data_IF_629900525620
#
_entry.id   IF_629900525620
#
_cell.length_a   1.000
_cell.length_b   1.000
_cell.length_c   1.000
_cell.angle_alpha   90.00
_cell.angle_beta   90.00
_cell.angle_gamma   90.00
#
_symmetry.space_group_name_H-M   'P 1'
#
loop_
_entity.id
_entity.type
_entity.pdbx_description
1 polymer ?
#
# COMPACT_ATOMS: atom_id res chain seq x y z
N UNK A 1 -11.07 0.58 -13.07
CA UNK A 1 -9.53 0.08 -13.12
C UNK A 1 -8.38 1.13 -13.26
N UNK A 2 -8.99 2.31 -13.91
CA UNK A 2 -7.76 3.22 -14.41
C UNK A 2 -7.53 4.15 -13.18
N UNK A 3 -8.72 4.60 -12.68
CA UNK A 3 -8.80 5.40 -11.36
C UNK A 3 -8.45 4.78 -9.94
N UNK A 4 -8.67 3.41 -9.87
CA UNK A 4 -7.98 2.84 -9.12
C UNK A 4 -6.66 2.43 -8.92
N UNK A 5 -5.78 1.86 -10.34
CA UNK A 5 -4.47 2.06 -10.63
C UNK A 5 -3.68 3.60 -10.37
N UNK A 6 -4.45 4.31 -10.20
CA UNK A 6 -3.79 6.21 -10.10
C UNK A 6 -3.86 5.93 -8.16
N UNK A 7 -5.08 6.19 -7.94
CA UNK A 7 -4.86 5.72 -6.76
C UNK A 7 -4.11 4.81 -6.07
N UNK A 8 -3.79 3.87 -6.41
CA UNK A 8 -2.73 3.02 -5.08
C UNK A 8 -1.35 3.49 -5.70
N UNK A 9 -0.94 3.97 -7.11
CA UNK A 9 0.38 4.48 -7.89
C UNK A 9 0.55 5.94 -6.64
N UNK A 10 -0.49 6.52 -6.65
CA UNK A 10 -0.06 7.57 -5.46
C UNK A 10 -0.13 7.05 -4.37
N UNK A 11 -0.80 6.31 -3.51
CA UNK A 11 -0.35 5.47 -2.15
C UNK A 11 1.59 5.21 -2.16
N UNK A 12 1.73 4.68 -3.09
CA UNK A 12 3.02 3.55 -3.16
C UNK A 12 3.72 5.11 -3.27
N UNK A 13 3.31 5.81 -4.07
CA UNK A 13 4.78 7.20 -4.38
C UNK A 13 4.75 8.22 -2.77
N UNK A 14 3.35 7.92 -2.08
CA UNK A 14 3.17 9.01 -0.93
C UNK A 14 3.81 8.51 0.20
N UNK A 15 4.22 7.24 -0.30
CA UNK A 15 4.73 6.53 0.85
C UNK A 15 3.63 5.75 1.72
N UNK A 16 2.75 5.63 1.70
CA UNK A 16 1.33 5.00 2.49
C UNK A 16 1.53 3.65 2.09
N UNK A 17 2.25 3.02 1.29
CA UNK A 17 2.12 1.79 0.74
C UNK A 17 3.64 1.40 1.04
N UNK A 18 4.35 0.89 1.83
CA UNK A 18 6.06 0.57 2.37
C UNK A 18 6.13 -0.91 0.96
N UNK A 19 7.11 -0.70 0.23
CA UNK A 19 7.66 -1.74 -0.98
C UNK A 19 9.28 -1.71 -0.29
N UNK A 20 9.69 -2.85 -1.05
CA UNK A 20 10.63 -3.21 -0.95
C UNK A 20 11.41 -2.58 -2.17
N UNK A 21 12.83 -2.16 -2.44
CA UNK A 21 13.36 -1.78 -3.32
C UNK A 21 12.93 -2.00 -4.73
N UNK A 22 12.90 -3.83 -4.78
CA UNK A 22 12.36 -4.58 -6.14
C UNK A 22 10.85 -4.56 -6.41
N UNK A 23 10.47 -4.64 -5.48
CA UNK A 23 9.06 -3.96 -5.58
C UNK A 23 8.71 -2.70 -6.28
N UNK A 24 9.55 -1.65 -5.58
CA UNK A 24 9.16 -0.14 -6.29
C UNK A 24 9.85 -0.54 -7.39
N UNK A 25 11.17 -1.09 -7.70
CA UNK A 25 11.07 -0.72 -9.05
C UNK A 25 10.29 -1.78 -10.07
N UNK A 26 9.65 -2.52 -9.81
CA UNK A 26 8.98 -3.51 -10.45
C UNK A 26 7.88 -2.41 -10.96
N UNK A 27 7.15 -2.40 -9.27
CA UNK A 27 5.76 -0.40 -9.99
C UNK A 27 6.28 0.45 -10.59
N UNK A 28 7.41 1.04 -10.73
CA UNK A 28 7.78 1.76 -11.73
C UNK A 28 7.75 1.29 -13.04
N UNK A 29 8.23 0.47 -13.37
CA UNK A 29 8.49 -0.35 -15.01
C UNK A 29 7.19 -0.55 -15.55
N UNK A 30 5.99 -1.27 -14.38
CA UNK A 30 4.78 -1.16 -15.00
C UNK A 30 3.84 0.39 -15.18
N UNK A 31 4.38 1.05 -14.39
CA UNK A 31 3.91 2.34 -14.23
C UNK A 31 4.67 3.33 -15.62
N UNK A 32 5.68 3.10 -16.05
CA UNK A 32 6.16 3.39 -17.46
C UNK A 32 5.76 2.72 -18.15
N UNK A 33 5.06 1.56 -18.65
CA UNK A 33 4.68 1.16 -19.55
C UNK A 33 3.13 1.68 -19.62
N UNK A 34 2.54 1.82 -18.64
CA UNK A 34 0.70 1.77 -18.70
C UNK A 34 1.05 3.69 -19.21
N UNK A 35 1.69 4.22 -18.37
CA UNK A 35 1.95 5.59 -19.10
C UNK A 35 2.40 6.07 -20.21
N UNK A 36 3.44 5.38 -20.42
CA UNK A 36 3.67 5.99 -21.99
C UNK A 36 4.09 4.99 -23.19
N UNK A 37 3.73 3.56 -23.11
CA UNK A 37 3.86 2.28 -23.83
C UNK A 37 4.89 1.88 -23.87
N UNK A 38 5.74 1.03 -24.80
CA UNK A 38 6.24 0.32 -25.48
C UNK A 38 8.16 0.51 -25.09
N UNK A 39 8.95 0.31 -24.80
CA UNK A 39 10.58 0.58 -24.63
C UNK A 39 10.76 0.97 -25.90
N UNK A 40 10.97 0.48 -26.80
CA UNK A 40 11.51 0.48 -27.96
C UNK A 40 10.94 1.96 -28.70
N UNK A 41 10.08 2.81 -28.41
CA UNK A 41 9.40 4.05 -28.89
C UNK A 41 9.98 4.87 -28.54
N UNK A 42 10.96 4.85 -27.37
CA UNK A 42 11.86 5.89 -27.31
C UNK A 42 13.57 5.56 -27.38
N UNK A 43 14.21 6.95 -27.72
CA UNK A 43 15.55 6.72 -28.54
C UNK A 43 16.70 7.01 -27.26
N UNK A 44 15.77 7.50 -26.09
CA UNK A 44 16.25 7.24 -24.83
C UNK A 44 15.49 7.32 -23.49
N UNK A 45 16.01 7.05 -22.64
CA UNK A 45 15.47 6.61 -21.35
C UNK A 45 15.49 7.53 -20.05
N UNK A 46 16.50 8.50 -21.15
CA UNK A 46 16.55 9.83 -19.50
C UNK A 46 15.72 10.54 -19.21
N UNK A 47 14.42 10.37 -19.32
CA UNK A 47 13.03 11.31 -19.30
C UNK A 47 12.74 10.44 -18.14
N UNK A 48 12.63 9.58 -17.46
CA UNK A 48 12.42 8.58 -16.49
C UNK A 48 13.15 9.20 -15.05
N UNK A 49 14.31 10.59 -15.08
CA UNK A 49 14.91 11.00 -14.16
C UNK A 49 14.05 12.00 -13.88
N UNK A 50 13.15 13.04 -14.57
CA UNK A 50 12.32 13.54 -14.46
C UNK A 50 10.71 13.43 -14.44
N UNK A 51 10.76 11.88 -14.00
CA UNK A 51 9.05 11.58 -13.74
C UNK A 51 8.95 10.82 -12.18
N UNK A 52 7.71 11.01 -11.20
CA UNK A 52 8.02 10.72 -9.83
C UNK A 52 7.55 9.08 -9.98
N UNK A 53 8.77 8.53 -10.29
CA UNK A 53 8.95 7.13 -10.00
C UNK A 53 8.81 6.07 -8.43
N UNK A 54 9.73 6.97 -7.66
CA UNK A 54 9.73 6.62 -6.33
C UNK A 54 8.92 7.38 -5.42
N UNK A 55 8.93 6.50 -3.91
CA UNK A 55 8.86 7.90 -3.02
C UNK A 55 9.89 8.80 -2.82
N UNK A 56 9.41 10.49 -2.63
CA UNK A 56 11.05 11.55 -3.01
C UNK A 56 11.84 10.82 -1.89
N UNK A 57 11.50 10.29 -0.68
CA UNK A 57 13.07 9.95 0.14
C UNK A 57 14.05 9.00 -0.46
N UNK A 58 13.97 8.41 -1.28
CA UNK A 58 14.60 7.26 -2.09
C UNK A 58 15.74 8.22 -3.34
N UNK A 59 15.17 9.35 -3.84
CA UNK A 59 15.65 10.01 -4.83
C UNK A 59 16.07 11.22 -4.29
N UNK A 60 17.06 11.20 -3.23
CA UNK A 60 17.05 12.71 -2.92
C UNK A 60 18.70 12.46 -3.65
N UNK A 61 19.72 11.52 -3.66
CA UNK A 61 20.81 11.57 -3.87
C UNK A 61 20.70 11.36 -5.73
N UNK A 62 21.06 12.07 -6.60
CA UNK A 62 21.01 11.85 -8.09
C UNK A 62 22.11 10.26 -8.43
N UNK A 63 23.31 9.96 -7.72
CA UNK A 63 23.68 9.26 -8.32
C UNK A 63 23.09 7.41 -7.70
N UNK A 64 21.93 7.60 -6.57
CA UNK A 64 20.63 7.20 -6.26
C UNK A 64 19.81 7.06 -7.56
N UNK A 65 19.34 7.95 -7.88
CA UNK A 65 18.54 7.91 -8.86
C UNK A 65 18.68 7.26 -10.13
N UNK A 66 20.21 8.12 -10.94
CA UNK A 66 20.55 7.56 -12.06
C UNK A 66 20.68 5.66 -11.86
N UNK A 67 20.81 4.63 -10.88
CA UNK A 67 20.75 3.63 -10.84
C UNK A 67 19.65 3.37 -10.67
N UNK A 68 18.33 3.37 -10.15
CA UNK A 68 17.15 3.35 -9.83
C UNK A 68 16.33 3.58 -11.31
N UNK A 69 16.56 4.80 -12.47
CA UNK A 69 16.30 4.61 -13.66
C UNK A 69 16.97 3.83 -14.50
N UNK A 70 18.11 3.45 -14.39
CA UNK A 70 18.38 2.42 -14.95
C UNK A 70 17.94 1.20 -14.91
N UNK A 71 17.31 0.67 -13.77
CA UNK A 71 16.93 -0.36 -13.33
C UNK A 71 15.84 -0.32 -14.02
N UNK A 72 14.47 0.50 -13.90
CA UNK A 72 13.49 0.84 -14.19
C UNK A 72 13.31 0.43 -15.84
N UNK A 73 14.25 1.05 -16.39
CA UNK A 73 14.21 1.04 -17.92
C UNK A 73 14.42 -0.10 -18.20
N UNK A 74 15.40 -0.95 -17.55
CA UNK A 74 15.62 -2.26 -17.59
C UNK A 74 14.23 -3.16 -17.50
N UNK A 75 13.35 -2.90 -16.20
CA UNK A 75 12.15 -3.39 -16.13
C UNK A 75 11.04 -3.24 -16.68
N UNK A 76 10.97 -1.93 -17.26
CA UNK A 76 9.91 -1.61 -18.44
C UNK A 76 10.33 -2.42 -19.78
N UNK A 77 11.50 -2.54 -19.99
CA UNK A 77 11.55 -3.27 -21.06
C UNK A 77 11.12 -4.73 -21.48
N UNK A 78 10.85 -5.16 -20.19
CA UNK A 78 10.53 -6.83 -20.10
C UNK A 78 8.98 -6.86 -20.10
N UNK A 79 8.68 -5.50 -19.89
CA UNK A 79 6.95 -5.39 -20.41
C UNK A 79 6.17 -4.58 -22.08
N UNK A 80 7.62 -4.49 -22.94
CA UNK A 80 7.17 -4.36 -24.12
C UNK A 80 6.14 -5.00 -24.88
N UNK A 81 4.99 -4.70 -25.66
CA UNK A 81 3.96 -5.35 -26.03
C UNK A 81 3.00 -5.73 -25.50
N UNK A 82 2.86 -5.28 -24.25
CA UNK A 82 1.51 -5.09 -23.21
C UNK A 82 0.97 -4.15 -23.22
N UNK A 83 -0.63 -3.86 -22.85
CA UNK A 83 -1.29 -2.58 -23.24
C UNK A 83 -1.25 -1.85 -22.24
N UNK A 84 -1.51 -0.63 -22.03
CA UNK A 84 -1.90 0.11 -21.07
C UNK A 84 -2.36 -0.72 -20.24
N UNK A 85 -3.62 -1.22 -20.51
CA UNK A 85 -4.93 -1.66 -19.44
C UNK A 85 -3.96 -2.88 -19.09
N UNK A 86 -3.32 -4.07 -19.63
CA UNK A 86 -2.69 -4.88 -18.93
C UNK A 86 -1.68 -4.22 -17.35
N UNK A 87 -0.75 -3.44 -18.30
CA UNK A 87 0.65 -3.35 -16.94
C UNK A 87 -0.66 -2.54 -16.23
N UNK A 88 -1.66 -1.45 -15.86
CA UNK A 88 -2.58 -0.87 -15.13
C UNK A 88 -3.01 -1.93 -14.09
N UNK A 89 -3.39 -3.55 -14.85
CA UNK A 89 -4.03 -4.42 -13.85
C UNK A 89 -2.63 -5.26 -12.83
N UNK A 90 -1.52 -5.34 -14.01
CA UNK A 90 -0.31 -6.22 -13.65
C UNK A 90 0.25 -5.16 -12.27
N UNK A 91 0.21 -3.55 -12.08
CA UNK A 91 0.65 -2.63 -11.50
C UNK A 91 -0.24 -3.04 -9.94
N UNK A 92 -1.63 -2.68 -10.18
CA UNK A 92 -2.75 -3.69 -8.99
C UNK A 92 -2.30 -4.43 -8.47
N UNK A 93 -2.01 -5.79 -9.21
CA UNK A 93 -1.72 -7.26 -8.45
C UNK A 93 -0.47 -7.02 -8.00
N UNK A 94 0.17 -6.25 -8.36
CA UNK A 94 1.61 -6.27 -7.21
C UNK A 94 1.78 -5.26 -6.10
N UNK A 95 0.79 -4.45 -5.90
CA UNK A 95 0.30 -3.66 -5.07
C UNK A 95 -0.09 -3.71 -3.96
N UNK A 96 -1.39 -5.12 -4.31
CA UNK A 96 -2.08 -5.86 -3.62
C UNK A 96 -1.36 -6.74 -2.66
N UNK A 97 0.33 -7.21 -2.85
CA UNK A 97 1.10 -7.75 -2.31
C UNK A 97 1.72 -7.43 -1.17
N UNK A 98 1.89 -5.65 -1.29
CA UNK A 98 3.22 -5.01 -0.10
C UNK A 98 1.89 -4.92 1.08
N UNK A 99 2.55 -4.55 1.94
CA UNK A 99 2.12 -5.10 3.15
C UNK A 99 1.49 -3.22 3.61
N UNK A 100 0.61 -3.46 4.57
CA UNK A 100 -0.34 -2.33 4.68
C UNK A 100 -1.42 -2.52 3.77
N UNK A 101 -1.32 -3.04 2.44
CA UNK A 101 -2.07 -2.95 1.35
C UNK A 101 -3.96 -3.37 1.91
N UNK A 102 -4.47 -2.40 1.57
CA UNK A 102 -6.25 -2.34 2.08
C UNK A 102 -6.23 -2.04 3.65
N UNK A 103 -4.94 -1.69 4.31
CA UNK A 103 -5.47 -1.43 5.98
C UNK A 103 -5.12 -0.20 6.32
N UNK A 104 -6.10 0.42 7.44
CA UNK A 104 -6.22 1.46 7.70
C UNK A 104 -6.08 1.26 9.31
N UNK A 105 -5.35 2.29 10.13
CA UNK A 105 -4.25 2.15 11.80
C UNK A 105 -4.43 3.43 11.66
N UNK A 106 -5.05 3.35 13.45
CA UNK A 106 -5.37 4.08 13.80
C UNK A 106 -4.70 3.75 15.37
N UNK A 107 -3.84 4.81 15.93
CA UNK A 107 -3.29 4.14 17.66
C UNK A 107 -4.88 4.73 18.58
N UNK A 108 -5.20 4.10 19.41
CA UNK A 108 -5.84 3.84 20.55
C UNK A 108 -5.25 3.19 21.48
N UNK A 109 -6.17 3.27 22.72
CA UNK A 109 -5.68 2.35 24.24
C UNK A 109 -6.57 1.15 23.88
N UNK A 110 -6.18 0.01 24.95
CA UNK A 110 -6.75 -0.98 25.30
C UNK A 110 -7.82 -0.27 26.56
N UNK A 111 -8.60 -1.42 27.19
CA UNK A 111 -9.29 -0.92 28.26
C UNK A 111 -8.11 -1.56 29.35
N UNK A 112 -6.92 -1.49 29.34
CA UNK A 112 -5.99 -1.27 30.40
C UNK A 112 -5.35 -0.30 30.38
N UNK A 113 -5.73 0.75 29.23
CA UNK A 113 -4.86 2.00 29.13
C UNK A 113 -3.65 1.88 27.90
N UNK A 114 -3.36 0.88 27.78
CA UNK A 114 -1.81 0.26 26.85
C UNK A 114 -2.01 0.54 25.43
N UNK A 115 -1.07 1.69 24.88
CA UNK A 115 -1.03 1.98 23.57
C UNK A 115 -0.55 0.78 22.76
N UNK A 116 -1.92 0.83 21.83
CA UNK A 116 -2.21 -0.34 20.61
C UNK A 116 -2.67 0.70 19.34
N UNK A 117 -2.56 -0.45 17.90
CA UNK A 117 -3.23 0.59 17.50
C UNK A 117 -4.35 -0.46 16.58
N UNK A 118 -5.55 0.08 16.75
CA UNK A 118 -6.60 -0.92 15.40
C UNK A 118 -6.49 -0.39 14.05
N UNK A 119 -6.62 -1.85 13.79
CA UNK A 119 -6.10 -1.27 12.22
C UNK A 119 -7.59 -2.32 11.39
N UNK A 120 -8.24 -1.75 10.34
CA UNK A 120 -9.13 -2.51 9.71
C UNK A 120 -8.87 -3.06 8.24
N UNK A 121 -9.16 -4.01 7.39
CA UNK A 121 -9.07 -4.38 6.30
C UNK A 121 -10.06 -5.35 5.84
N UNK A 122 -10.31 -5.68 4.84
CA UNK A 122 -11.58 -6.17 3.93
C UNK A 122 -12.27 -7.42 4.81
N UNK A 123 -11.13 -7.97 5.27
CA UNK A 123 -11.69 -8.94 6.02
C UNK A 123 -12.69 -8.80 7.75
N UNK A 124 -11.83 -7.70 8.21
CA UNK A 124 -12.81 -7.29 9.81
C UNK A 124 -11.28 -6.43 10.09
N UNK A 125 -11.40 -6.06 11.59
CA UNK A 125 -10.76 -5.15 12.59
C UNK A 125 -9.47 -6.31 12.94
N UNK A 126 -8.13 -5.87 13.10
CA UNK A 126 -7.28 -6.20 13.41
C UNK A 126 -6.48 -5.41 14.61
N UNK A 127 -5.60 -5.85 15.78
CA UNK A 127 -5.34 -5.31 16.74
C UNK A 127 -3.67 -5.66 16.78
N UNK A 128 -2.74 -4.45 16.81
CA UNK A 128 -1.31 -4.55 16.48
C UNK A 128 -1.19 -4.07 18.32
N UNK A 129 0.19 -5.07 18.44
CA UNK A 129 0.88 -4.33 20.04
C UNK A 129 1.27 -2.60 19.68
N UNK A 130 2.53 -2.37 20.51
CA UNK A 130 3.38 -1.05 20.15
C UNK A 130 4.61 -1.38 19.41
N UNK A 131 4.99 -2.58 19.31
CA UNK A 131 5.91 -3.10 18.06
C UNK A 131 5.73 -3.87 16.56
N UNK A 132 3.93 -3.29 16.56
CA UNK A 132 3.98 -3.64 15.02
C UNK A 132 3.28 -4.91 14.57
N UNK A 133 3.11 -6.02 15.67
CA UNK A 133 3.20 -7.39 15.33
C UNK A 133 1.11 -7.61 15.56
N UNK A 134 0.61 -7.97 15.26
CA UNK A 134 -0.97 -8.63 14.63
C UNK A 134 -0.45 -9.53 16.05
N UNK A 135 -1.70 -9.12 17.03
CA UNK A 135 -2.20 -10.07 17.99
C UNK A 135 -3.68 -10.69 18.30
N UNK A 136 -4.76 -9.81 17.45
CA UNK A 136 -5.89 -10.43 17.13
C UNK A 136 -6.34 -9.81 15.56
N UNK A 137 -7.61 -11.03 15.35
CA UNK A 137 -8.37 -10.21 13.96
C UNK A 137 -9.99 -10.85 14.61
N UNK A 138 -10.27 -10.05 14.48
CA UNK A 138 -11.97 -10.41 14.79
C UNK A 138 -12.65 -9.71 13.04
N UNK A 139 -12.84 -11.44 12.79
CA UNK A 139 -13.76 -10.83 11.41
C UNK A 139 -14.74 -10.40 11.83
N UNK A 140 -15.37 -9.65 10.05
CA UNK A 140 -17.16 -9.14 10.04
C UNK A 140 -18.28 -10.50 10.65
N UNK A 141 -18.07 -11.22 9.83
CA UNK A 141 -18.58 -13.10 10.64
C UNK A 141 -18.68 -12.45 12.00
N UNK A 142 -17.87 -11.85 13.05
CA UNK A 142 -17.51 -12.80 14.02
C UNK A 142 -18.54 -11.37 14.96
N UNK A 143 -18.34 -9.48 14.12
CA UNK A 143 -19.05 -8.91 14.76
C UNK A 143 -20.11 -8.65 14.49
N UNK A 144 -20.98 -8.15 15.45
CA UNK A 144 -22.65 -7.95 15.33
C UNK A 144 -22.98 -6.62 15.64
N UNK A 145 -22.03 -5.79 15.94
CA UNK A 145 -22.54 -4.27 16.26
C UNK A 145 -20.88 -3.25 16.57
N UNK A 146 -21.04 -2.49 15.62
CA UNK A 146 -19.59 -1.50 16.58
C UNK A 146 -20.56 0.32 16.76
N UNK A 147 -19.99 0.06 17.77
CA UNK A 147 -20.36 1.57 18.49
C UNK A 147 -19.23 2.15 18.81
N UNK A 148 -20.07 3.72 18.79
CA UNK A 148 -18.75 4.83 19.28
C UNK A 148 -19.10 5.42 19.99
N UNK A 149 -18.62 6.09 20.94
CA UNK A 149 -18.95 6.72 22.21
C UNK A 149 -17.80 7.96 22.78
N UNK A 150 -17.79 9.59 22.08
CA UNK A 150 -17.10 10.28 22.51
C UNK A 150 -15.68 9.84 22.02
N UNK A 151 -14.88 9.51 22.99
CA UNK A 151 -13.36 8.76 22.83
C UNK A 151 -13.62 7.38 23.28
N UNK A 152 -14.75 6.49 22.77
CA UNK A 152 -14.16 5.24 22.53
C UNK A 152 -15.18 3.94 21.08
N UNK A 153 -14.10 3.09 21.06
CA UNK A 153 -15.34 2.44 20.43
C UNK A 153 -15.53 0.99 21.09
N UNK A 154 -16.69 0.35 20.80
CA UNK A 154 -17.02 -1.21 21.63
C UNK A 154 -17.43 -1.78 20.59
N UNK A 155 -16.83 -3.41 20.00
CA UNK A 155 -17.28 -4.16 19.35
C UNK A 155 -17.80 -5.13 19.89
N UNK A 156 -18.90 -5.52 19.52
CA UNK A 156 -20.08 -6.05 20.10
C UNK A 156 -20.01 -7.80 19.35
N UNK A 157 -19.24 -8.91 19.83
CA UNK A 157 -19.19 -10.11 18.84
C UNK A 157 -20.63 -10.65 19.25
N UNK A 158 -20.67 -11.23 18.39
CA UNK A 158 -22.06 -12.50 17.51
C UNK A 158 -21.90 -13.34 18.96
N UNK A 159 -21.12 -13.93 18.98
CA UNK A 159 -21.09 -15.00 20.06
C UNK A 159 -20.35 -14.96 21.63
N UNK A 160 -19.63 -13.75 21.92
CA UNK A 160 -19.52 -13.70 23.51
C UNK A 160 -20.12 -12.86 23.98
N UNK A 161 -20.08 -12.88 25.34
CA UNK A 161 -20.61 -11.89 26.52
C UNK A 161 -19.87 -10.65 26.53
N UNK A 162 -18.83 -10.74 26.55
CA UNK A 162 -17.80 -9.53 26.66
C UNK A 162 -17.65 -8.92 25.31
N UNK A 163 -17.79 -7.40 25.47
CA UNK A 163 -17.66 -6.29 24.20
C UNK A 163 -15.83 -6.25 24.68
N UNK A 164 -15.41 -6.05 23.19
CA UNK A 164 -14.17 -5.15 23.15
C UNK A 164 -14.54 -3.48 22.91
N UNK A 165 -13.67 -3.31 23.90
CA UNK A 165 -13.39 -1.81 24.22
C UNK A 165 -12.04 -1.14 23.67
N UNK A 166 -12.00 0.06 23.14
CA UNK A 166 -11.02 0.65 22.66
C UNK A 166 -11.37 2.30 22.90
N UNK A 167 -10.17 2.96 23.86
CA UNK A 167 -9.85 4.07 23.66
C UNK A 167 -9.56 5.15 22.21
N UNK A 168 -10.48 6.39 21.62
CA UNK A 168 -9.28 6.80 20.84
C UNK A 168 -9.23 8.12 21.27
#
# INVERSE_FOLDING_TARGET
RYQYYLQVKKDVLDGRLLSSLEQGIRLAGLAVQADFGDYNQFESHDFLREYVLFPMEWTQDEAVLEDLTQKVAQEHRTHSGITAAEAELMYINEVERLDGFGQEIFPVKDNHGNDIHLGIFFMGIFIKNRIGRTTVIYRWNDIGNIAHNKSSIVLELINKEENVLFHT
#
